data_IF_636870167830
#
_entry.id   IF_636870167830
#
_cell.length_a   1.000
_cell.length_b   1.000
_cell.length_c   1.000
_cell.angle_alpha   90.00
_cell.angle_beta   90.00
_cell.angle_gamma   90.00
#
_symmetry.space_group_name_H-M   'P 1'
#
loop_
_entity.id
_entity.type
_entity.pdbx_description
1 polymer ?
#
# COMPACT_ATOMS: atom_id res chain seq x y z
N UNK A 1 -42.04 -16.66 -13.76
CA UNK A 1 -40.35 -16.56 -13.71
C UNK A 1 -39.67 -15.93 -12.99
N UNK A 2 -38.90 -16.13 -11.79
CA UNK A 2 -38.26 -15.24 -10.68
C UNK A 2 -37.24 -15.46 -10.38
N UNK A 3 -35.91 -15.86 -10.84
CA UNK A 3 -34.86 -16.57 -10.22
C UNK A 3 -34.55 -15.73 -9.32
N UNK A 4 -34.57 -16.23 -7.94
CA UNK A 4 -33.69 -15.25 -6.83
C UNK A 4 -32.27 -15.85 -6.94
N UNK A 5 -31.38 -15.07 -6.94
CA UNK A 5 -29.68 -14.97 -7.27
C UNK A 5 -29.31 -15.67 -5.88
N UNK A 6 -28.21 -16.37 -5.56
CA UNK A 6 -28.31 -17.06 -4.49
C UNK A 6 -27.67 -16.21 -3.51
N UNK A 7 -27.43 -15.96 -2.46
CA UNK A 7 -26.57 -14.84 -1.16
C UNK A 7 -25.52 -15.55 -0.66
N UNK A 8 -24.21 -16.38 -1.52
CA UNK A 8 -23.65 -17.32 -0.61
C UNK A 8 -22.14 -16.84 -0.63
N UNK A 9 -22.32 -15.64 -0.77
CA UNK A 9 -20.33 -14.97 -1.00
C UNK A 9 -20.51 -14.06 0.31
N UNK A 10 -21.00 -14.19 1.43
CA UNK A 10 -20.66 -13.31 2.69
C UNK A 10 -20.53 -13.96 4.09
N UNK A 11 -20.31 -15.29 4.14
CA UNK A 11 -20.16 -16.12 5.28
C UNK A 11 -18.76 -16.44 5.41
N UNK A 12 -17.82 -16.66 4.47
CA UNK A 12 -16.61 -17.13 4.78
C UNK A 12 -15.60 -16.21 5.05
N UNK A 13 -16.01 -15.39 4.27
CA UNK A 13 -15.44 -13.88 4.73
C UNK A 13 -14.74 -13.10 6.14
N UNK A 14 -16.26 -13.13 6.63
CA UNK A 14 -16.55 -12.65 7.94
C UNK A 14 -15.92 -13.48 9.04
N UNK A 15 -15.78 -14.62 9.03
CA UNK A 15 -15.44 -15.56 10.42
C UNK A 15 -13.71 -16.08 10.31
N UNK A 16 -12.87 -15.16 9.11
CA UNK A 16 -11.41 -15.30 8.82
C UNK A 16 -10.98 -13.95 9.99
N UNK A 17 -12.19 -12.81 9.33
CA UNK A 17 -11.24 -11.69 10.34
C UNK A 17 -11.96 -11.42 12.35
N UNK A 18 -12.54 -12.23 12.32
CA UNK A 18 -13.11 -11.81 13.54
C UNK A 18 -12.32 -12.69 14.45
N UNK A 19 -11.80 -13.74 14.20
CA UNK A 19 -11.26 -14.89 15.15
C UNK A 19 -9.48 -14.01 15.82
N UNK A 20 -8.74 -13.61 15.33
CA UNK A 20 -7.98 -12.72 15.18
C UNK A 20 -8.00 -11.60 15.93
N UNK A 21 -8.79 -10.97 16.21
CA UNK A 21 -8.94 -10.08 17.29
C UNK A 21 -8.90 -10.16 18.74
N UNK A 22 -9.31 -11.47 18.66
CA UNK A 22 -9.93 -11.81 20.42
C UNK A 22 -8.14 -12.04 21.53
N UNK A 23 -7.33 -12.75 20.77
CA UNK A 23 -6.19 -12.97 21.51
C UNK A 23 -4.98 -11.92 21.12
N UNK A 24 -4.77 -11.20 21.65
CA UNK A 24 -3.69 -10.48 21.46
C UNK A 24 -3.23 -10.04 22.13
N UNK A 25 -1.89 -10.89 23.46
CA UNK A 25 -1.08 -10.27 23.98
C UNK A 25 0.01 -9.27 23.41
N UNK A 26 -0.17 -7.62 23.34
CA UNK A 26 0.81 -6.91 22.52
C UNK A 26 1.90 -7.12 21.75
N UNK A 27 1.54 -7.76 20.54
CA UNK A 27 2.52 -8.74 19.32
C UNK A 27 2.90 -7.25 18.78
N UNK A 28 4.48 -7.36 18.27
CA UNK A 28 4.31 -6.17 17.67
C UNK A 28 4.31 -6.47 15.86
N UNK A 29 3.87 -5.16 15.41
CA UNK A 29 3.24 -5.66 14.16
C UNK A 29 4.17 -5.97 13.07
N UNK A 30 3.87 -7.22 12.55
CA UNK A 30 4.96 -7.96 11.67
C UNK A 30 4.64 -7.64 10.07
N UNK A 31 4.94 -6.46 9.01
CA UNK A 31 3.99 -6.04 8.08
C UNK A 31 4.31 -7.53 7.13
N UNK A 32 5.68 -8.25 6.84
CA UNK A 32 5.57 -9.62 5.90
C UNK A 32 3.80 -10.56 6.06
N UNK A 33 3.85 -10.64 7.34
CA UNK A 33 2.86 -11.66 8.04
C UNK A 33 1.90 -11.01 7.26
N UNK A 34 1.48 -9.99 7.67
CA UNK A 34 -0.32 -8.69 7.59
C UNK A 34 -0.49 -9.52 6.15
N UNK A 35 0.63 -8.37 5.17
CA UNK A 35 0.23 -8.53 3.61
C UNK A 35 0.50 -10.14 3.33
N UNK A 36 0.74 -11.17 3.60
CA UNK A 36 1.26 -12.25 3.01
C UNK A 36 -0.52 -12.48 3.40
N UNK A 37 -0.80 -12.49 4.67
CA UNK A 37 -2.19 -12.88 4.85
C UNK A 37 -3.18 -11.88 4.00
N UNK A 38 -3.26 -11.20 3.77
CA UNK A 38 -4.08 -9.71 3.01
C UNK A 38 -4.02 -10.38 1.52
N UNK A 39 -2.61 -10.84 1.10
CA UNK A 39 -2.02 -11.54 -0.20
C UNK A 39 -3.12 -13.11 -0.43
N UNK A 40 -3.20 -13.95 0.04
CA UNK A 40 -3.74 -15.18 0.13
C UNK A 40 -5.12 -15.26 0.55
N UNK A 41 -5.51 -13.77 0.94
CA UNK A 41 -7.10 -13.88 1.40
C UNK A 41 -7.71 -13.33 0.23
N UNK A 42 -6.98 -12.26 -0.52
CA UNK A 42 -7.69 -11.77 -1.94
C UNK A 42 -7.92 -13.21 -2.57
N UNK A 43 -6.65 -13.83 -3.04
CA UNK A 43 -7.10 -14.99 -3.68
C UNK A 43 -7.61 -15.74 -4.03
N UNK A 44 -7.74 -16.40 -2.65
CA UNK A 44 -9.19 -17.23 -1.82
C UNK A 44 -10.54 -16.42 -2.58
N UNK A 45 -10.37 -15.27 -2.30
CA UNK A 45 -11.68 -14.58 -3.05
C UNK A 45 -11.83 -14.66 -4.43
N UNK A 46 -11.02 -14.81 -5.28
CA UNK A 46 -10.53 -14.91 -6.58
C UNK A 46 -10.84 -16.30 -7.13
N UNK A 47 -10.47 -16.99 -6.16
CA UNK A 47 -10.89 -18.59 -6.38
C UNK A 47 -9.31 -18.65 -7.28
N UNK A 48 -8.00 -18.31 -6.86
CA UNK A 48 -6.87 -18.50 -7.24
C UNK A 48 -6.19 -19.69 -6.15
N UNK A 49 -6.03 -20.39 -6.56
CA UNK A 49 -5.17 -21.16 -5.68
C UNK A 49 -3.26 -21.15 -5.62
N UNK A 50 -3.48 -20.78 -6.81
CA UNK A 50 -1.23 -20.23 -7.09
C UNK A 50 -0.84 -19.59 -6.43
N UNK A 51 -1.77 -18.06 -6.17
CA UNK A 51 -1.07 -17.21 -5.43
C UNK A 51 -0.40 -16.27 -6.20
N UNK A 52 -0.29 -16.51 -7.67
CA UNK A 52 0.49 -15.53 -8.96
C UNK A 52 -0.61 -14.71 -9.95
N UNK A 53 -1.55 -14.89 -9.67
CA UNK A 53 -2.53 -14.36 -10.73
C UNK A 53 -1.90 -12.45 -9.84
N UNK A 54 -1.92 -11.70 -10.78
CA UNK A 54 -2.08 -9.94 -10.21
C UNK A 54 -3.21 -9.96 -9.91
N UNK A 55 -3.77 -8.81 -8.96
CA UNK A 55 -4.94 -8.78 -8.83
C UNK A 55 -5.62 -7.55 -9.27
N UNK A 56 -6.81 -7.45 -9.63
CA UNK A 56 -7.19 -6.15 -11.03
C UNK A 56 -7.58 -5.56 -9.78
N UNK A 57 -7.54 -4.34 -10.32
CA UNK A 57 -8.01 -2.82 -9.85
C UNK A 57 -9.37 -2.84 -8.88
N UNK A 58 -10.10 -3.43 -9.69
CA UNK A 58 -11.59 -3.49 -8.80
C UNK A 58 -11.65 -4.67 -7.76
N UNK A 59 -11.40 -5.70 -7.75
CA UNK A 59 -11.03 -6.63 -6.75
C UNK A 59 -10.12 -5.97 -5.91
N UNK A 60 -9.19 -5.12 -5.89
CA UNK A 60 -8.08 -4.84 -4.56
C UNK A 60 -9.34 -3.40 -4.47
N UNK A 61 -9.72 -3.05 -4.81
CA UNK A 61 -10.82 -1.75 -4.58
C UNK A 61 -12.15 -2.33 -3.75
N UNK A 62 -12.46 -3.50 -3.72
CA UNK A 62 -13.52 -4.23 -3.03
C UNK A 62 -13.46 -4.78 -2.20
N UNK A 63 -11.79 -5.57 -2.01
CA UNK A 63 -11.30 -6.16 -1.11
C UNK A 63 -10.95 -5.35 0.23
N UNK A 64 -10.08 -4.17 -0.13
CA UNK A 64 -9.73 -2.96 0.77
C UNK A 64 -11.01 -2.37 1.49
N UNK A 65 -12.43 -2.33 0.97
CA UNK A 65 -13.79 -1.80 2.02
C UNK A 65 -14.07 -2.90 2.61
N UNK A 66 -14.09 -4.41 2.38
CA UNK A 66 -14.09 -5.56 2.67
C UNK A 66 -13.45 -6.16 4.23
N UNK A 67 -12.26 -6.03 4.01
CA UNK A 67 -11.12 -6.94 4.47
C UNK A 67 -10.35 -5.54 5.65
N UNK A 68 -10.02 -4.38 4.91
CA UNK A 68 -9.04 -3.74 5.11
C UNK A 68 -9.51 -2.42 6.25
N UNK A 69 -10.86 -1.73 6.07
CA UNK A 69 -11.42 -0.91 6.13
C UNK A 69 -13.31 -1.48 6.98
N UNK A 70 -12.95 -2.46 7.70
CA UNK A 70 -14.63 -2.99 7.59
C UNK A 70 -15.46 -2.35 8.46
N UNK A 71 -14.72 -1.13 9.28
CA UNK A 71 -15.75 -0.42 10.19
C UNK A 71 -16.65 0.44 9.21
N UNK A 72 -16.11 0.65 8.23
CA UNK A 72 -17.06 1.56 6.89
C UNK A 72 -18.03 0.69 6.58
N UNK A 73 -18.08 -1.04 7.15
CA UNK A 73 -19.20 -1.64 6.37
C UNK A 73 -20.38 -2.16 7.43
N UNK A 74 -19.59 -2.50 8.73
CA UNK A 74 -19.73 -3.88 9.90
C UNK A 74 -21.02 -2.48 11.10
N UNK A 75 -21.32 -1.18 10.85
CA UNK A 75 -22.21 -1.29 12.25
C UNK A 75 -23.28 -0.48 12.04
N UNK A 76 -24.47 -1.59 12.17
CA UNK A 76 -26.11 -1.26 11.58
C UNK A 76 -26.54 0.13 12.57
N UNK A 77 -25.77 -0.16 13.53
CA UNK A 77 -26.36 1.07 14.52
C UNK A 77 -25.64 2.64 14.23
N UNK A 78 -24.85 2.53 13.53
CA UNK A 78 -24.42 4.20 13.08
C UNK A 78 -23.88 3.95 11.40
N UNK A 79 -24.98 3.95 10.76
CA UNK A 79 -24.42 3.88 9.11
C UNK A 79 -23.47 4.32 8.63
N UNK A 80 -22.40 4.16 8.00
CA UNK A 80 -21.31 4.41 7.54
C UNK A 80 -21.59 5.68 6.88
N UNK A 81 -20.66 7.36 7.04
CA UNK A 81 -21.53 8.32 6.76
C UNK A 81 -20.85 8.26 4.96
N UNK A 82 -21.68 8.24 4.00
CA UNK A 82 -21.56 8.02 2.76
C UNK A 82 -19.99 8.86 2.26
N UNK A 83 -20.11 9.67 2.55
CA UNK A 83 -18.74 10.41 2.10
C UNK A 83 -17.66 9.79 2.53
N UNK A 84 -17.16 8.94 3.74
CA UNK A 84 -16.34 8.35 4.23
C UNK A 84 -16.15 6.89 3.59
N UNK A 85 -17.25 6.21 3.26
CA UNK A 85 -17.10 5.50 1.82
C UNK A 85 -16.73 5.98 0.50
N UNK A 86 -17.27 7.02 -0.20
CA UNK A 86 -16.35 7.75 -1.01
C UNK A 86 -15.43 8.13 -1.32
N UNK A 87 -14.74 9.04 0.40
CA UNK A 87 -13.23 9.48 0.40
C UNK A 87 -12.38 8.35 0.40
N UNK A 88 -13.21 6.98 0.85
CA UNK A 88 -11.96 5.87 0.99
C UNK A 88 -11.89 5.20 -0.32
N UNK A 89 -12.76 4.72 -1.05
CA UNK A 89 -12.96 4.83 -2.30
C UNK A 89 -11.72 5.68 -3.80
N UNK A 90 -12.29 6.81 -3.23
CA UNK A 90 -11.45 7.47 -4.21
C UNK A 90 -9.41 7.49 -3.01
N UNK A 91 -9.35 7.66 -2.06
CA UNK A 91 -8.13 6.69 -1.63
C UNK A 91 -7.35 5.21 -2.37
N UNK A 92 -8.17 4.76 -1.98
CA UNK A 92 -7.60 3.44 -2.44
C UNK A 92 -7.33 3.60 -3.94
N UNK A 93 -8.44 4.16 -4.54
CA UNK A 93 -8.22 3.91 -5.81
C UNK A 93 -6.70 5.00 -6.51
N UNK A 94 -6.72 6.16 -5.49
CA UNK A 94 -5.30 6.94 -5.87
C UNK A 94 -4.13 6.29 -5.59
N UNK A 95 -4.52 5.22 -4.30
CA UNK A 95 -3.31 4.22 -4.17
C UNK A 95 -2.83 3.07 -5.26
N UNK A 96 -3.94 2.31 -6.06
CA UNK A 96 -3.44 2.05 -7.06
C UNK A 96 -3.05 2.50 -8.42
N UNK A 97 -3.00 3.58 -8.34
CA UNK A 97 -2.73 4.80 -9.71
C UNK A 97 -1.16 4.75 -8.61
N UNK A 98 -0.67 5.16 -7.40
CA UNK A 98 0.71 5.41 -7.32
C UNK A 98 1.26 3.87 -7.52
N UNK A 99 0.73 2.66 -6.95
CA UNK A 99 1.64 1.48 -7.06
C UNK A 99 1.71 0.92 -8.24
N UNK A 100 0.77 1.28 -8.87
CA UNK A 100 0.93 0.82 -10.38
C UNK A 100 2.72 1.66 -11.09
N UNK A 101 2.24 2.76 -10.72
CA UNK A 101 3.34 4.03 -11.06
C UNK A 101 4.93 3.41 -10.75
N UNK A 102 5.07 2.35 -10.14
CA UNK A 102 6.25 2.01 -9.45
C UNK A 102 6.91 1.34 -10.49
N UNK A 103 6.58 0.72 -11.75
CA UNK A 103 7.23 0.55 -12.74
C UNK A 103 7.18 1.25 -14.17
N UNK A 104 6.89 2.31 -13.74
CA UNK A 104 7.20 3.09 -15.00
C UNK A 104 8.34 3.22 -15.92
N UNK A 105 8.75 3.71 -17.15
CA UNK A 105 7.56 3.72 -18.03
C UNK A 105 6.36 2.53 -18.60
N UNK A 106 6.97 1.30 -17.67
CA UNK A 106 6.36 -0.24 -18.52
C UNK A 106 4.67 0.14 -16.92
N UNK A 107 3.44 0.25 -18.34
CA UNK A 107 2.35 0.35 -18.24
C UNK A 107 2.11 -0.87 -18.06
N UNK A 108 1.43 -0.98 -16.10
CA UNK A 108 0.98 -2.23 -15.34
C UNK A 108 -0.45 -1.83 -15.29
N UNK A 109 -1.34 -2.77 -15.23
CA UNK A 109 -2.77 -2.17 -15.47
C UNK A 109 -3.51 -3.02 -13.84
N UNK A 110 -2.29 -4.09 -13.93
CA UNK A 110 -3.04 -5.22 -12.45
C UNK A 110 -1.61 -5.28 -11.55
N UNK A 111 -2.37 -5.56 -10.61
CA UNK A 111 -1.29 -5.36 -9.15
C UNK A 111 -0.48 -6.61 -8.59
N UNK A 112 0.76 -6.96 -9.24
CA UNK A 112 1.51 -7.91 -8.81
C UNK A 112 1.94 -7.76 -7.22
N UNK A 113 2.49 -9.40 -6.71
CA UNK A 113 2.34 -8.83 -5.31
C UNK A 113 3.07 -7.70 -5.11
N UNK A 114 4.21 -7.11 -5.41
CA UNK A 114 5.14 -5.84 -4.72
C UNK A 114 4.03 -4.91 -4.65
N UNK A 115 2.78 -4.83 -6.01
CA UNK A 115 2.27 -3.39 -5.84
C UNK A 115 1.42 -3.72 -5.48
N UNK A 116 0.60 -4.98 -4.67
CA UNK A 116 -0.15 -4.84 -4.13
C UNK A 116 -0.01 -5.10 -2.33
N UNK A 117 1.31 -5.35 -2.24
CA UNK A 117 2.17 -5.10 -0.82
C UNK A 117 1.84 -4.04 -0.33
N UNK A 118 2.32 -3.18 -0.91
CA UNK A 118 2.18 -1.73 -0.41
C UNK A 118 1.24 -1.12 -0.52
N UNK A 119 0.26 -1.30 -1.61
CA UNK A 119 -1.07 -0.68 -1.60
C UNK A 119 -2.08 -0.96 0.13
N UNK A 120 -2.09 -2.47 0.26
CA UNK A 120 -2.86 -2.82 1.15
C UNK A 120 -2.21 -2.30 2.77
N UNK A 121 -0.65 -2.31 2.52
CA UNK A 121 0.05 -1.75 4.32
C UNK A 121 -0.67 -0.60 4.10
N UNK A 122 -0.65 0.34 2.85
CA UNK A 122 -1.03 1.62 3.21
C UNK A 122 -2.59 2.01 2.78
N UNK A 123 -3.29 1.18 2.57
CA UNK A 123 -4.92 1.31 2.74
C UNK A 123 -5.11 1.29 4.27
N UNK A 124 -4.41 1.24 5.37
CA UNK A 124 -4.96 0.97 6.66
C UNK A 124 -4.19 2.14 7.40
N UNK A 125 -3.88 3.35 6.55
CA UNK A 125 -3.31 4.81 6.63
C UNK A 125 -4.95 5.57 6.50
N UNK A 126 -5.47 4.85 6.37
CA UNK A 126 -7.05 5.74 5.72
C UNK A 126 -7.08 7.05 6.82
N UNK A 127 -7.44 7.73 6.99
CA UNK A 127 -8.03 8.75 8.10
C UNK A 127 -9.24 8.77 8.01
N UNK A 128 -9.86 8.48 7.53
CA UNK A 128 -11.58 8.64 7.58
C UNK A 128 -12.11 9.63 8.40
N UNK A 129 -11.57 10.92 8.88
CA UNK A 129 -12.24 11.54 9.77
C UNK A 129 -11.40 12.69 10.08
N UNK A 130 -11.66 13.97 10.85
CA UNK A 130 -10.36 14.63 11.44
C UNK A 130 -9.62 14.27 12.62
N UNK A 131 -9.81 13.40 13.32
CA UNK A 131 -9.82 12.76 14.68
C UNK A 131 -8.93 11.55 14.61
N UNK A 132 -9.06 11.12 13.40
CA UNK A 132 -8.45 9.78 13.34
C UNK A 132 -7.19 9.91 11.77
N UNK A 133 -6.23 9.66 11.95
CA UNK A 133 -5.06 9.72 11.61
C UNK A 133 -4.08 8.77 11.21
N UNK A 134 -5.07 7.39 10.39
CA UNK A 134 -4.41 6.35 9.87
C UNK A 134 -3.88 5.17 11.25
N UNK A 135 -3.49 3.83 11.35
CA UNK A 135 -3.24 3.56 12.55
C UNK A 135 -2.10 4.01 12.69
N UNK A 136 -1.46 4.43 11.40
CA UNK A 136 0.05 4.44 11.94
C UNK A 136 1.07 2.62 12.42
N UNK A 137 0.92 1.74 11.39
CA UNK A 137 1.04 0.67 12.15
C UNK A 137 2.92 0.33 12.17
N UNK A 138 3.36 1.10 11.10
CA UNK A 138 4.73 1.02 11.00
C UNK A 138 5.57 2.00 11.63
N UNK A 139 4.30 2.70 12.75
CA UNK A 139 5.17 4.05 13.48
C UNK A 139 5.81 5.06 13.45
N UNK A 140 5.65 5.17 11.59
CA UNK A 140 6.95 6.23 10.71
C UNK A 140 6.36 7.40 11.49
N UNK A 141 5.48 8.29 11.61
CA UNK A 141 5.12 8.74 12.54
C UNK A 141 4.75 9.31 13.88
N UNK A 142 4.86 8.20 14.79
CA UNK A 142 4.50 7.66 16.40
C UNK A 142 5.66 8.87 16.73
N UNK A 143 4.86 9.31 18.16
CA UNK A 143 6.01 9.81 18.81
C UNK A 143 7.15 9.13 19.68
N UNK A 144 6.49 8.01 19.97
CA UNK A 144 7.08 6.71 20.94
C UNK A 144 7.12 5.24 20.00
N UNK A 145 7.96 4.90 19.57
CA UNK A 145 8.56 4.03 18.35
C UNK A 145 9.24 2.79 18.99
N UNK A 146 8.62 1.74 18.84
CA UNK A 146 9.27 0.14 18.80
C UNK A 146 10.85 0.29 18.47
N UNK A 147 11.62 -0.55 19.40
CA UNK A 147 12.17 -0.96 19.20
C UNK A 147 12.69 -2.12 18.41
N UNK A 148 12.50 -1.77 16.86
CA UNK A 148 12.80 -2.88 16.09
C UNK A 148 13.43 -3.02 14.94
N UNK A 149 13.24 -3.68 13.65
CA UNK A 149 14.67 -3.50 12.45
C UNK A 149 13.76 -2.81 11.45
N UNK A 150 12.98 -1.87 12.05
CA UNK A 150 12.31 -0.77 11.08
C UNK A 150 12.83 1.02 11.55
N UNK A 151 13.85 1.03 12.99
CA UNK A 151 14.56 2.04 13.72
C UNK A 151 14.94 2.86 12.40
N UNK A 152 16.05 2.30 12.04
CA UNK A 152 16.73 2.59 10.77
C UNK A 152 16.30 3.88 9.36
N UNK A 153 14.50 3.20 9.47
CA UNK A 153 13.76 3.53 8.23
C UNK A 153 13.05 4.79 8.74
N UNK A 154 12.77 4.68 9.68
CA UNK A 154 12.03 5.68 10.46
C UNK A 154 13.31 7.30 10.39
N UNK A 155 14.33 6.67 11.04
CA UNK A 155 15.20 7.50 11.03
C UNK A 155 15.51 8.52 9.72
N UNK A 156 15.58 7.45 8.24
CA UNK A 156 15.66 8.12 7.62
C UNK A 156 14.49 9.08 7.02
N UNK A 157 13.18 8.53 7.24
CA UNK A 157 11.96 9.37 7.02
C UNK A 157 11.76 10.83 7.48
N UNK A 158 12.72 10.55 9.14
CA UNK A 158 12.87 11.83 10.14
C UNK A 158 13.29 13.17 9.23
N UNK A 159 14.36 12.25 8.39
CA UNK A 159 15.56 12.98 7.96
C UNK A 159 14.92 13.83 6.77
N UNK A 160 14.57 13.23 5.89
CA UNK A 160 13.65 13.63 4.81
C UNK A 160 12.57 14.40 5.16
N UNK A 161 11.76 14.24 5.92
CA UNK A 161 10.74 14.92 6.69
C UNK A 161 11.20 16.79 7.16
N UNK A 162 12.43 16.65 7.90
CA UNK A 162 13.18 17.73 8.15
C UNK A 162 13.95 18.54 6.99
N UNK A 163 14.33 18.14 6.19
CA UNK A 163 14.63 18.39 4.66
C UNK A 163 14.32 18.97 3.89
N UNK A 164 12.85 18.50 3.82
CA UNK A 164 11.89 18.74 2.74
C UNK A 164 11.26 20.59 3.07
N UNK A 165 11.07 20.96 1.83
CA UNK A 165 10.44 22.46 2.10
C UNK A 165 9.21 22.48 2.46
N UNK A 166 8.66 23.67 3.32
CA UNK A 166 7.69 23.63 3.85
C UNK A 166 7.21 24.98 3.83
N UNK A 167 5.66 24.70 3.48
CA UNK A 167 5.24 26.32 3.78
C UNK A 167 5.17 26.49 5.12
N UNK A 168 4.33 27.62 5.18
CA UNK A 168 4.55 28.52 6.34
C UNK A 168 3.68 27.99 7.68
N UNK A 169 2.80 27.04 7.13
CA UNK A 169 2.03 26.12 8.35
C UNK A 169 2.86 24.71 8.22
N UNK A 170 4.04 24.31 7.97
CA UNK A 170 5.05 23.13 8.04
C UNK A 170 4.68 22.27 7.41
N UNK A 171 3.75 22.13 6.40
CA UNK A 171 3.23 21.55 5.37
C UNK A 171 4.31 21.13 3.87
N UNK A 172 4.51 20.22 3.66
CA UNK A 172 4.81 20.09 2.03
C UNK A 172 4.28 19.89 0.48
N UNK A 173 4.61 21.18 -0.20
CA UNK A 173 3.16 20.72 -1.42
C UNK A 173 4.29 20.03 -2.20
N UNK A 174 3.07 19.77 -3.20
CA UNK A 174 3.91 18.71 -4.15
C UNK A 174 5.14 19.06 -4.90
N UNK A 175 5.49 20.22 -5.29
CA UNK A 175 6.85 21.06 -6.03
C UNK A 175 7.75 20.70 -4.97
N UNK A 176 7.93 20.75 -3.26
CA UNK A 176 8.43 20.12 -2.82
C UNK A 176 9.12 19.16 -2.41
N UNK A 177 8.23 18.17 -2.69
CA UNK A 177 7.85 16.82 -2.32
C UNK A 177 8.27 15.89 -3.35
N UNK A 178 8.55 16.43 -4.84
CA UNK A 178 9.10 16.12 -5.47
C UNK A 178 10.42 16.27 -6.28
N UNK A 179 10.81 17.94 -5.93
CA UNK A 179 11.81 18.32 -5.60
C UNK A 179 12.88 17.20 -4.89
N UNK A 180 12.25 17.40 -3.44
CA UNK A 180 13.11 16.43 -2.47
C UNK A 180 13.44 15.09 -2.91
N UNK A 181 12.40 14.24 -3.20
CA UNK A 181 12.83 12.59 -4.17
C UNK A 181 13.26 12.72 -4.97
N UNK A 182 13.32 13.29 -6.32
CA UNK A 182 13.95 13.65 -7.14
C UNK A 182 15.57 14.17 -6.99
N UNK A 183 15.78 14.93 -6.31
CA UNK A 183 17.04 15.41 -5.67
C UNK A 183 18.08 14.35 -4.89
N UNK A 184 17.18 13.40 -4.40
CA UNK A 184 17.56 12.52 -3.37
C UNK A 184 17.69 11.02 -3.89
N UNK A 185 17.00 10.73 -5.09
CA UNK A 185 17.55 9.62 -5.87
C UNK A 185 18.15 10.01 -7.00
N UNK A 186 18.80 11.11 -7.01
CA UNK A 186 19.38 11.63 -8.57
C UNK A 186 20.44 10.69 -9.33
N UNK A 187 21.11 10.34 -8.56
CA UNK A 187 21.77 9.13 -8.76
C UNK A 187 21.18 7.95 -9.77
N UNK A 188 20.37 7.49 -9.49
CA UNK A 188 19.94 6.48 -9.87
C UNK A 188 18.82 6.94 -11.48
N UNK A 189 18.57 8.17 -11.72
CA UNK A 189 17.15 8.52 -12.17
C UNK A 189 17.62 8.76 -13.62
N UNK A 190 18.81 8.34 -14.41
CA UNK A 190 19.29 8.48 -15.78
C UNK A 190 18.16 8.51 -16.90
N UNK A 191 17.58 7.32 -17.20
CA UNK A 191 16.37 7.76 -18.31
C UNK A 191 15.33 7.56 -17.69
N UNK A 192 14.96 7.55 -16.76
CA UNK A 192 13.84 7.66 -15.52
C UNK A 192 13.04 9.03 -14.99
N UNK A 193 14.19 9.83 -14.84
CA UNK A 193 13.79 10.83 -14.49
C UNK A 193 11.99 11.33 -14.45
N UNK A 194 11.92 11.53 -15.76
CA UNK A 194 9.85 11.72 -16.15
C UNK A 194 9.30 11.01 -15.05
N UNK A 195 9.24 9.27 -15.61
CA UNK A 195 8.78 8.19 -15.06
C UNK A 195 8.95 8.59 -13.46
N UNK A 196 10.11 9.08 -13.02
CA UNK A 196 9.85 9.31 -11.22
C UNK A 196 9.34 10.19 -11.00
N UNK A 197 8.84 11.69 -11.88
CA UNK A 197 8.60 12.46 -11.38
C UNK A 197 6.89 12.21 -11.67
N UNK A 198 6.39 11.71 -12.39
CA UNK A 198 4.90 11.30 -12.68
C UNK A 198 4.65 10.62 -11.50
N UNK A 199 5.60 9.42 -11.15
CA UNK A 199 5.19 8.31 -10.36
C UNK A 199 4.91 9.56 -8.61
N UNK A 200 6.33 10.40 -8.11
CA UNK A 200 6.01 10.93 -7.34
C UNK A 200 4.78 11.72 -6.78
N UNK A 201 4.00 12.24 -8.38
CA UNK A 201 2.66 12.92 -8.16
C UNK A 201 1.75 12.00 -8.30
N UNK A 202 1.66 11.07 -8.87
CA UNK A 202 0.90 9.98 -8.52
C UNK A 202 0.67 9.60 -6.87
N UNK A 203 1.77 9.44 -6.05
CA UNK A 203 2.37 9.28 -4.58
C UNK A 203 1.55 10.24 -3.92
N UNK A 204 1.66 11.22 -4.11
CA UNK A 204 1.61 12.76 -3.46
C UNK A 204 -0.10 12.57 -3.41
N UNK A 205 -0.71 12.63 -4.62
CA UNK A 205 -2.10 12.28 -5.13
C UNK A 205 -3.01 11.54 -4.10
N UNK A 206 -1.98 10.39 -3.93
CA UNK A 206 -2.68 9.34 -2.53
C UNK A 206 -2.42 9.43 -1.59
N UNK A 207 -1.10 10.34 -1.09
CA UNK A 207 -1.12 10.85 0.26
C UNK A 207 -1.93 11.96 0.72
N UNK A 208 -2.64 12.53 -0.13
CA UNK A 208 -3.49 13.54 -0.14
C UNK A 208 -4.78 13.11 0.42
N UNK A 209 -5.43 12.09 -0.56
CA UNK A 209 -6.31 11.47 -0.07
C UNK A 209 -6.63 10.43 0.69
N UNK A 210 -5.41 9.97 1.42
CA UNK A 210 -5.15 9.61 2.55
C UNK A 210 -5.80 10.40 3.52
N UNK A 211 -5.68 11.87 3.33
CA UNK A 211 -6.39 12.52 4.55
C UNK A 211 -7.60 12.96 4.33
N UNK A 212 -8.66 12.49 3.45
CA UNK A 212 -10.15 12.48 3.46
C UNK A 212 -10.61 12.01 4.39
N UNK A 213 -11.88 12.16 4.29
CA UNK A 213 -12.61 13.56 3.66
C UNK A 213 -11.82 14.83 3.98
N UNK A 214 -11.05 14.92 4.92
CA UNK A 214 -10.91 16.56 4.87
C UNK A 214 -9.76 16.59 4.04
N UNK A 215 -10.23 17.64 3.08
CA UNK A 215 -9.52 18.15 1.64
C UNK A 215 -8.32 18.99 2.16
N UNK A 216 -7.06 18.39 1.41
CA UNK A 216 -5.57 19.44 1.81
C UNK A 216 -5.24 19.28 0.21
N UNK A 217 -4.30 20.62 0.26
CA UNK A 217 -3.13 20.39 -0.72
C UNK A 217 -1.84 20.15 -0.20
N UNK A 218 -1.20 20.35 0.99
CA UNK A 218 -0.38 20.17 1.35
C UNK A 218 0.12 18.57 2.44
N UNK A 219 1.18 18.44 2.69
CA UNK A 219 1.37 16.95 3.34
C UNK A 219 1.62 17.45 4.51
N UNK A 220 1.30 16.83 5.84
CA UNK A 220 2.05 17.04 7.30
C UNK A 220 2.83 15.84 6.97
N UNK A 221 3.58 15.65 8.53
CA UNK A 221 4.29 14.48 8.84
C UNK A 221 4.12 13.21 8.42
N UNK A 222 2.83 12.82 8.97
CA UNK A 222 2.46 11.53 8.80
C UNK A 222 2.17 10.85 7.23
N UNK A 223 1.29 11.41 6.61
CA UNK A 223 1.38 10.95 5.12
C UNK A 223 2.69 11.23 4.28
N UNK A 224 3.21 12.32 4.49
CA UNK A 224 4.94 12.59 4.06
C UNK A 224 5.75 11.39 4.25
N UNK A 225 5.66 10.88 5.53
CA UNK A 225 6.59 9.47 5.40
C UNK A 225 6.05 8.44 4.65
N UNK A 226 4.51 8.35 4.86
CA UNK A 226 4.12 7.11 3.92
C UNK A 226 4.28 7.16 2.49
N UNK A 227 4.75 8.39 2.10
CA UNK A 227 5.13 8.50 0.73
C UNK A 227 6.29 8.95 0.68
N UNK A 228 6.73 9.12 1.55
CA UNK A 228 8.61 8.85 1.33
C UNK A 228 8.94 7.37 1.17
N UNK A 229 8.44 5.97 1.89
CA UNK A 229 8.35 4.71 2.08
C UNK A 229 7.99 4.57 0.55
N UNK A 230 6.86 4.85 0.12
CA UNK A 230 6.25 4.79 -1.68
C UNK A 230 7.40 5.48 -2.44
N UNK A 231 8.05 6.23 -2.41
CA UNK A 231 9.26 6.81 -3.08
C UNK A 231 10.02 5.99 -3.40
N UNK A 232 10.93 5.36 -2.52
CA UNK A 232 11.51 4.59 -2.33
C UNK A 232 11.43 2.80 -3.08
N UNK A 233 10.13 2.91 -3.38
CA UNK A 233 10.12 1.47 -3.97
C UNK A 233 9.97 1.58 -5.50
N UNK A 234 10.37 2.90 -6.53
CA UNK A 234 10.41 2.73 -7.55
C UNK A 234 11.69 2.15 -7.93
N UNK A 235 11.21 1.10 -9.57
CA UNK A 235 11.92 0.45 -9.88
C UNK A 235 12.98 1.24 -11.02
N UNK A 236 14.48 1.30 -10.26
CA UNK A 236 15.20 2.40 -11.00
C UNK A 236 15.96 1.58 -12.31
N UNK A 237 15.47 1.73 -13.34
CA UNK A 237 16.39 0.66 -13.89
C UNK A 237 17.97 0.86 -14.18
N UNK A 238 19.04 0.11 -14.04
CA UNK A 238 20.77 0.51 -14.08
C UNK A 238 20.99 0.34 -15.09
N UNK A 239 22.00 0.46 -15.54
CA UNK A 239 22.68 1.09 -16.82
C UNK A 239 23.37 -0.41 -16.92
N UNK A 240 23.64 -1.02 -16.06
CA UNK A 240 23.87 -2.77 -15.95
C UNK A 240 22.80 -3.62 -16.04
N UNK A 241 22.33 -4.38 -16.70
CA UNK A 241 20.61 -5.17 -16.91
C UNK A 241 21.16 -6.46 -16.19
N UNK A 242 21.24 -5.92 -14.52
CA UNK A 242 20.80 -7.03 -14.09
C UNK A 242 20.32 -6.76 -12.15
N UNK A 243 19.23 -6.67 -12.62
CA UNK A 243 18.04 -6.72 -11.06
C UNK A 243 18.91 -5.72 -10.00
N UNK A 244 18.68 -4.30 -10.24
CA UNK A 244 18.53 -3.28 -9.43
C UNK A 244 17.08 -3.41 -8.98
N UNK A 245 16.22 -4.56 -8.31
CA UNK A 245 14.94 -4.57 -7.69
C UNK A 245 14.51 -3.24 -7.17
N UNK A 246 13.69 -2.84 -7.58
CA UNK A 246 12.79 -1.71 -6.57
C UNK A 246 13.87 -2.21 -4.80
N UNK A 247 13.81 -0.96 -3.95
CA UNK A 247 14.41 -1.22 -3.06
C UNK A 247 13.95 -2.41 -2.00
N UNK A 248 12.47 -2.32 -1.78
CA UNK A 248 11.60 -3.28 -1.69
C UNK A 248 12.28 -3.11 0.48
N UNK A 249 11.83 -1.51 0.46
CA UNK A 249 12.43 -1.90 1.98
C UNK A 249 11.75 -2.43 3.06
N UNK A 250 10.56 -3.15 2.68
CA UNK A 250 9.69 -3.73 3.79
C UNK A 250 10.19 -5.13 3.04
N UNK A 251 10.78 -5.54 2.34
CA UNK A 251 11.06 -7.10 1.53
C UNK A 251 9.71 -7.70 1.33
N UNK A 252 8.46 -7.08 1.09
CA UNK A 252 7.38 -7.52 0.73
C UNK A 252 6.81 -8.12 -0.59
N UNK A 253 7.85 -7.68 -1.91
CA UNK A 253 7.57 -8.71 -2.54
C UNK A 253 8.38 -10.04 -2.87
N UNK A 254 9.57 -10.35 -1.95
CA UNK A 254 10.09 -11.45 -1.93
C UNK A 254 9.59 -12.44 -0.78
N UNK A 255 8.34 -12.49 -0.29
CA UNK A 255 7.34 -13.54 0.62
C UNK A 255 7.65 -14.65 -0.24
N UNK A 256 8.21 -15.84 -0.13
CA UNK A 256 7.92 -16.64 -0.13
C UNK A 256 7.15 -17.53 0.49
N UNK A 257 5.60 -18.51 -0.61
CA UNK A 257 4.01 -18.64 -0.77
C UNK A 257 5.35 -20.09 0.55
N UNK A 258 4.93 -20.77 2.22
CA UNK A 258 5.66 -21.85 2.73
C UNK A 258 4.48 -23.00 1.48
N UNK A 259 5.31 -23.85 1.70
CA UNK A 259 4.41 -25.37 0.64
C UNK A 259 4.12 -24.76 -0.73
N UNK A 260 4.47 -24.01 -1.54
CA UNK A 260 4.53 -24.04 -2.93
C UNK A 260 6.19 -24.65 -3.25
N UNK A 261 6.01 -25.97 -3.31
CA UNK A 261 7.82 -26.54 -3.93
C UNK A 261 7.84 -26.36 -5.46
N UNK A 262 9.34 -25.33 -5.12
CA UNK A 262 10.11 -24.87 -6.24
C UNK A 262 10.24 -25.75 -7.63
N UNK A 263 10.79 -27.06 -7.25
CA UNK A 263 11.31 -27.94 -7.63
C UNK A 263 10.05 -28.43 -8.94
N UNK A 264 8.61 -27.69 -8.97
CA UNK A 264 7.55 -28.32 -9.54
C UNK A 264 7.88 -27.24 -11.13
N UNK A 265 7.83 -26.08 -10.71
CA UNK A 265 8.49 -25.21 -12.17
C UNK A 265 9.85 -25.50 -12.69
N UNK A 266 11.10 -26.37 -12.36
CA UNK A 266 11.66 -26.68 -13.48
C UNK A 266 11.40 -27.74 -13.71
N UNK A 267 10.55 -28.59 -14.01
CA UNK A 267 10.13 -29.86 -14.78
C UNK A 267 9.33 -28.99 -16.20
N UNK A 268 8.40 -28.14 -16.03
CA UNK A 268 7.96 -27.74 -16.90
C UNK A 268 8.83 -26.79 -18.07
N UNK A 269 10.04 -25.61 -17.63
CA UNK A 269 10.92 -25.45 -18.75
C UNK A 269 12.04 -26.31 -19.35
N UNK A 270 12.13 -27.95 -18.96
CA UNK A 270 12.40 -28.39 -20.30
C UNK A 270 11.95 -29.36 -21.26
N UNK A 271 10.47 -28.88 -21.41
CA UNK A 271 9.70 -29.51 -22.17
C UNK A 271 9.04 -28.56 -23.37
N UNK A 272 9.60 -27.18 -23.22
CA UNK A 272 9.13 -26.67 -24.40
C UNK A 272 10.27 -25.49 -25.02
#
# INVERSE_FOLDING_TARGET
MGQQAPCCANKVVQVCCNEKRRNSVHLAFEPRREVMGHWTAVHEAMADDTLTVPVPRHVFVQYCKSCVYPELVRSPSCAPVPETVGAFEVYVDSLVDAVLGLTLPSARVELGKHAFSYAVLLAGEFYGSAQHKGEDRLSLAALRRPTDEFGRLRDTFDADWSMVQKDPSGRADLVSFVSHFTWKHSSLLNATSQSYEEFLERTFKACLAMMLPVRRQTLGGHPFRYGALLAGEFHFPSLEDKSVAAADVLELGVLEVPGVCTSRVDSLREKY
#
